data_IF_594470251494
#
_entry.id   IF_594470251494
#
_cell.length_a   1.000
_cell.length_b   1.000
_cell.length_c   1.000
_cell.angle_alpha   90.00
_cell.angle_beta   90.00
_cell.angle_gamma   90.00
#
_symmetry.space_group_name_H-M   'P 1'
#
loop_
_entity.id
_entity.type
_entity.pdbx_description
1 polymer ?
#
# COMPACT_ATOMS: atom_id res chain seq x y z
N UNK A 1 24.04 8.05 24.16
CA UNK A 1 23.91 6.53 23.70
C UNK A 1 24.16 6.22 22.35
N UNK A 2 25.44 5.67 21.46
CA UNK A 2 24.38 5.22 20.20
C UNK A 2 24.71 3.78 20.00
N UNK A 3 23.32 3.78 19.40
CA UNK A 3 22.88 2.30 18.94
C UNK A 3 23.41 2.31 17.84
N UNK A 4 24.27 0.47 17.81
CA UNK A 4 25.08 -0.28 16.68
C UNK A 4 23.90 -0.98 15.93
N UNK A 5 23.58 -0.15 14.39
CA UNK A 5 23.19 -1.01 13.44
C UNK A 5 24.06 -2.05 12.95
N UNK A 6 23.89 -2.99 13.47
CA UNK A 6 24.80 -4.77 12.40
C UNK A 6 23.84 -4.75 11.69
N UNK A 7 24.65 -4.38 10.32
CA UNK A 7 24.16 -4.90 9.29
C UNK A 7 25.12 -6.31 9.19
N UNK A 8 24.34 -7.65 8.89
CA UNK A 8 24.39 -8.74 8.83
C UNK A 8 25.30 -9.24 6.83
N UNK A 9 26.67 -9.14 7.61
CA UNK A 9 27.25 -9.68 5.86
C UNK A 9 27.56 -11.14 6.31
N UNK A 10 26.53 -11.42 5.27
CA UNK A 10 27.27 -12.73 4.68
C UNK A 10 27.77 -13.30 3.65
N UNK A 11 29.37 -13.20 3.79
CA UNK A 11 30.03 -13.82 2.99
C UNK A 11 29.99 -15.18 2.79
N UNK A 12 30.01 -15.29 1.55
CA UNK A 12 29.40 -16.69 1.15
C UNK A 12 29.59 -17.34 -0.39
N UNK A 13 30.52 -16.60 -0.90
CA UNK A 13 31.41 -17.44 -2.28
C UNK A 13 30.25 -17.45 -3.76
N UNK A 14 30.73 -16.99 -4.94
CA UNK A 14 30.93 -17.67 -5.87
C UNK A 14 30.85 -16.42 -7.00
N UNK A 15 31.80 -15.80 -7.36
CA UNK A 15 31.79 -15.35 -9.41
C UNK A 15 30.47 -15.81 -10.01
N UNK A 16 30.79 -14.28 -10.69
CA UNK A 16 31.50 -13.94 -12.27
C UNK A 16 31.80 -12.77 -12.34
N UNK A 17 33.23 -12.43 -12.23
CA UNK A 17 33.14 -11.30 -13.60
C UNK A 17 33.35 -11.74 -14.49
N UNK A 18 32.59 -10.29 -15.31
CA UNK A 18 32.53 -9.98 -16.68
C UNK A 18 31.96 -8.91 -16.93
N UNK A 19 32.91 -7.58 -16.39
CA UNK A 19 33.56 -6.58 -17.14
C UNK A 19 32.69 -5.77 -18.21
N UNK A 20 31.78 -4.81 -18.29
CA UNK A 20 31.90 -4.14 -19.52
C UNK A 20 31.67 -2.65 -19.39
N UNK A 21 32.56 -1.85 -19.00
CA UNK A 21 32.59 -0.51 -18.84
C UNK A 21 32.39 0.09 -19.89
N UNK A 22 32.14 1.20 -20.43
CA UNK A 22 32.14 2.37 -21.52
C UNK A 22 31.56 2.52 -22.73
N UNK A 23 30.66 3.33 -22.96
CA UNK A 23 30.46 3.97 -24.48
C UNK A 23 29.73 4.15 -24.99
N UNK A 24 28.68 5.25 -25.01
CA UNK A 24 27.93 5.62 -26.00
C UNK A 24 29.01 6.76 -26.44
N UNK A 25 29.18 6.59 -27.98
CA UNK A 25 28.57 7.16 -28.56
C UNK A 25 27.96 7.20 -30.25
N UNK A 26 27.21 7.80 -30.10
CA UNK A 26 26.27 7.79 -31.75
C UNK A 26 26.96 7.41 -33.17
N UNK A 27 26.61 6.53 -34.06
CA UNK A 27 26.35 6.96 -35.54
C UNK A 27 25.91 6.08 -36.18
N UNK A 28 24.95 6.82 -37.43
CA UNK A 28 24.46 6.27 -38.56
C UNK A 28 23.81 5.25 -38.83
N UNK A 29 22.41 5.57 -38.88
CA UNK A 29 21.64 5.83 -40.20
C UNK A 29 21.26 4.22 -40.95
N UNK A 30 20.70 3.39 -40.74
CA UNK A 30 20.29 3.26 -42.06
C UNK A 30 18.58 2.35 -41.64
N UNK A 31 17.62 3.55 -42.69
CA UNK A 31 16.22 3.22 -43.34
C UNK A 31 16.27 1.71 -43.45
N UNK A 32 15.13 1.11 -42.90
CA UNK A 32 14.54 0.21 -43.55
C UNK A 32 13.09 -0.34 -43.11
N UNK A 33 12.32 0.36 -43.77
CA UNK A 33 10.75 0.37 -44.03
C UNK A 33 10.95 -1.42 -44.77
N UNK A 34 10.73 -2.04 -44.63
CA UNK A 34 10.09 -3.59 -45.17
C UNK A 34 8.59 -3.79 -44.49
N UNK A 35 7.88 -3.60 -45.85
CA UNK A 35 6.66 -3.78 -45.96
C UNK A 35 6.00 -4.79 -46.32
N UNK A 36 5.12 -5.42 -46.19
CA UNK A 36 3.88 -6.43 -46.51
C UNK A 36 3.99 -7.79 -46.09
N UNK A 37 2.82 -8.98 -45.92
CA UNK A 37 1.58 -8.93 -46.34
C UNK A 37 0.81 -8.86 -46.02
N UNK A 38 -0.77 -8.03 -46.20
CA UNK A 38 -2.10 -8.53 -45.60
C UNK A 38 -2.26 -9.95 -47.03
N UNK A 39 -2.64 -11.02 -45.42
CA UNK A 39 -3.10 -12.57 -46.08
C UNK A 39 -5.14 -12.48 -45.72
N UNK A 40 -5.26 -12.41 -46.97
CA UNK A 40 -6.91 -12.40 -46.92
C UNK A 40 -7.39 -14.28 -46.45
N UNK A 41 -8.25 -14.16 -45.67
CA UNK A 41 -8.93 -15.28 -45.78
C UNK A 41 -10.35 -15.42 -45.17
N UNK A 42 -11.01 -15.41 -46.75
CA UNK A 42 -12.39 -15.76 -46.89
C UNK A 42 -12.31 -17.67 -46.68
N UNK A 43 -13.17 -17.87 -45.98
CA UNK A 43 -13.88 -18.89 -46.09
C UNK A 43 -15.14 -18.75 -45.36
N UNK A 44 -16.47 -18.69 -45.88
CA UNK A 44 -17.84 -18.81 -45.35
C UNK A 44 -18.56 -20.17 -45.42
N UNK A 45 -18.48 -20.54 -44.28
CA UNK A 45 -18.93 -21.79 -44.35
C UNK A 45 -20.20 -22.20 -43.84
N UNK A 46 -21.40 -22.03 -43.99
CA UNK A 46 -22.88 -22.28 -43.72
C UNK A 46 -23.13 -23.97 -43.52
N UNK A 47 -23.57 -24.25 -42.22
CA UNK A 47 -24.63 -25.14 -42.71
C UNK A 47 -25.08 -25.53 -40.81
N UNK A 48 -25.89 -26.72 -40.94
CA UNK A 48 -27.57 -26.16 -40.02
C UNK A 48 -27.99 -26.24 -39.21
N UNK A 49 -28.42 -26.01 -38.36
CA UNK A 49 -29.73 -26.53 -37.68
C UNK A 49 -30.37 -27.67 -37.45
N UNK A 50 -30.68 -28.35 -36.30
CA UNK A 50 -31.12 -29.09 -35.66
C UNK A 50 -30.71 -29.91 -34.47
N UNK A 51 -31.06 -30.23 -33.46
CA UNK A 51 -31.64 -30.99 -32.40
C UNK A 51 -32.15 -30.97 -30.78
N UNK A 52 -32.96 -30.59 -30.97
CA UNK A 52 -34.26 -30.54 -29.93
C UNK A 52 -33.21 -31.04 -28.63
N UNK A 53 -32.92 -30.47 -27.49
CA UNK A 53 -32.75 -31.20 -25.99
C UNK A 53 -33.37 -30.46 -25.28
N UNK A 54 -34.46 -31.75 -24.56
CA UNK A 54 -34.98 -31.34 -22.98
C UNK A 54 -34.24 -30.79 -22.19
N UNK A 55 -35.16 -29.73 -21.79
CA UNK A 55 -34.60 -28.76 -20.58
C UNK A 55 -34.86 -29.51 -19.36
N UNK A 56 -33.93 -29.99 -18.83
CA UNK A 56 -33.95 -30.34 -17.46
C UNK A 56 -33.24 -28.89 -16.54
N UNK A 57 -34.29 -28.57 -15.41
CA UNK A 57 -34.42 -27.80 -14.37
C UNK A 57 -32.80 -28.05 -14.05
N UNK A 58 -31.83 -27.41 -14.34
CA UNK A 58 -30.52 -26.96 -14.08
C UNK A 58 -30.58 -25.85 -12.36
N UNK A 59 -30.36 -26.28 -11.49
CA UNK A 59 -30.63 -25.57 -10.26
C UNK A 59 -29.29 -24.95 -10.25
N UNK A 60 -29.38 -23.38 -11.13
CA UNK A 60 -28.12 -22.50 -11.15
C UNK A 60 -27.78 -22.31 -9.65
N UNK A 61 -26.95 -22.84 -9.32
CA UNK A 61 -26.20 -22.28 -8.20
C UNK A 61 -25.44 -21.31 -7.99
N UNK A 62 -25.68 -20.01 -7.52
CA UNK A 62 -25.52 -18.94 -7.86
C UNK A 62 -24.18 -18.82 -7.24
N UNK A 63 -23.47 -18.23 -7.92
CA UNK A 63 -21.69 -18.29 -7.22
C UNK A 63 -21.89 -17.39 -5.96
N UNK A 64 -22.03 -17.83 -4.78
CA UNK A 64 -21.58 -17.03 -3.46
C UNK A 64 -20.41 -16.18 -3.80
N UNK A 65 -20.33 -14.61 -4.16
CA UNK A 65 -19.35 -14.01 -4.20
C UNK A 65 -18.25 -14.04 -3.03
N UNK A 66 -17.90 -15.07 -2.65
CA UNK A 66 -16.80 -15.33 -1.66
C UNK A 66 -15.88 -13.98 -1.50
N UNK A 67 -16.15 -13.39 -0.04
CA UNK A 67 -15.48 -12.42 0.51
C UNK A 67 -14.56 -13.35 0.28
N UNK A 68 -13.29 -13.04 -0.13
CA UNK A 68 -11.66 -13.77 0.30
C UNK A 68 -11.78 -13.05 1.47
N UNK A 69 -11.12 -13.67 2.41
CA UNK A 69 -10.14 -13.38 4.04
C UNK A 69 -9.39 -11.95 3.34
N UNK A 70 -9.72 -11.01 4.17
CA UNK A 70 -8.86 -9.47 3.99
C UNK A 70 -7.77 -9.76 5.23
N UNK A 71 -6.44 -9.71 4.87
CA UNK A 71 -5.35 -9.59 5.45
C UNK A 71 -5.83 -8.33 6.75
N UNK A 72 -6.43 -8.04 7.26
CA UNK A 72 -6.57 -6.79 8.13
C UNK A 72 -5.02 -6.28 8.96
N UNK A 73 -4.41 -7.03 9.34
CA UNK A 73 -3.37 -7.08 10.14
C UNK A 73 -1.96 -7.70 10.02
N UNK A 74 -1.69 -7.54 8.79
CA UNK A 74 -0.54 -7.60 8.18
C UNK A 74 1.19 -6.49 8.94
N UNK A 75 1.79 -7.31 9.40
CA UNK A 75 3.40 -6.64 9.52
C UNK A 75 4.17 -6.12 8.88
N UNK A 76 3.67 -4.05 8.84
CA UNK A 76 4.34 -3.36 8.67
C UNK A 76 5.83 -3.42 9.33
N UNK A 77 6.14 -3.31 10.48
CA UNK A 77 7.61 -3.03 11.27
C UNK A 77 7.54 -3.18 12.35
N UNK A 78 8.34 -3.84 13.37
CA UNK A 78 9.12 -4.43 14.57
C UNK A 78 9.93 -3.59 15.32
N UNK A 79 9.66 -2.33 16.17
CA UNK A 79 10.33 -1.35 17.09
C UNK A 79 10.39 -2.23 18.64
N UNK A 80 11.71 -2.48 18.81
CA UNK A 80 11.84 -2.95 20.52
C UNK A 80 10.49 -3.95 21.07
N UNK A 81 10.41 -4.71 19.94
CA UNK A 81 9.52 -6.13 20.13
C UNK A 81 8.00 -5.51 19.81
N UNK A 82 8.04 -4.27 19.84
CA UNK A 82 6.01 -4.24 19.35
C UNK A 82 6.56 -4.49 17.83
N UNK A 83 5.08 -4.50 17.07
CA UNK A 83 4.35 -4.68 16.00
C UNK A 83 3.83 -3.88 15.71
N UNK A 84 3.94 -3.07 14.54
CA UNK A 84 3.52 -1.70 13.71
C UNK A 84 2.31 -2.49 12.83
N UNK A 85 1.09 -2.49 12.30
CA UNK A 85 0.55 -3.04 11.70
C UNK A 85 0.15 -2.17 10.55
N UNK A 86 -0.40 -3.03 9.44
CA UNK A 86 -0.58 -2.74 8.05
C UNK A 86 -1.95 -1.79 8.35
N UNK A 87 -2.75 -1.97 9.35
CA UNK A 87 -3.93 -1.22 9.50
C UNK A 87 -3.77 -0.26 9.72
N UNK A 88 -3.02 0.13 11.12
CA UNK A 88 -2.41 1.63 11.44
C UNK A 88 -1.83 2.33 11.00
N UNK A 89 -1.10 2.20 9.91
CA UNK A 89 -0.67 2.55 8.66
C UNK A 89 -1.42 3.29 7.65
N UNK A 90 -3.32 2.72 6.93
CA UNK A 90 -4.13 2.78 6.67
C UNK A 90 -4.46 4.12 7.24
N UNK A 91 -4.69 3.44 8.62
CA UNK A 91 -6.29 4.51 9.09
C UNK A 91 -5.30 5.79 9.19
N UNK A 92 -3.88 6.14 9.62
CA UNK A 92 -3.47 7.54 9.20
C UNK A 92 -3.19 7.91 8.27
N UNK A 93 -3.09 7.17 7.08
CA UNK A 93 -2.90 7.71 5.73
C UNK A 93 -4.38 8.16 5.22
N UNK A 94 -5.29 7.58 5.85
CA UNK A 94 -6.69 8.19 5.04
C UNK A 94 -6.72 10.04 4.78
N UNK A 95 -6.25 10.44 5.80
CA UNK A 95 -6.83 12.06 5.87
C UNK A 95 -5.67 12.57 4.62
N UNK A 96 -4.55 12.24 4.45
CA UNK A 96 -3.78 12.38 3.45
C UNK A 96 -3.98 12.03 2.04
N UNK A 97 -4.73 10.50 2.03
CA UNK A 97 -4.75 10.09 0.31
C UNK A 97 -6.13 11.13 0.39
N UNK A 98 -7.10 11.56 0.96
CA UNK A 98 -8.41 12.26 1.06
C UNK A 98 -7.47 13.54 0.29
N UNK A 99 -6.75 14.46 0.75
CA UNK A 99 -6.15 15.68 0.50
C UNK A 99 -5.33 15.44 -0.75
N UNK A 100 -4.45 14.39 -1.25
CA UNK A 100 -3.70 13.86 -2.51
C UNK A 100 -5.21 13.69 -3.41
N UNK A 101 -5.87 13.55 -3.42
CA UNK A 101 -6.80 12.84 -3.99
C UNK A 101 -8.07 14.13 -4.65
N UNK A 102 -7.57 14.98 -3.29
CA UNK A 102 -8.04 16.28 -4.40
C UNK A 102 -7.07 17.37 -5.02
N UNK A 103 -5.70 17.22 -4.72
CA UNK A 103 -5.09 17.55 -5.25
C UNK A 103 -4.70 17.23 -6.86
N UNK A 104 -4.95 15.63 -6.76
CA UNK A 104 -4.49 15.14 -8.27
C UNK A 104 -5.87 14.38 -9.00
N UNK A 105 -6.70 15.16 -9.39
CA UNK A 105 -8.16 14.34 -9.60
C UNK A 105 -7.89 13.35 -10.53
N UNK A 106 -6.99 13.23 -11.25
CA UNK A 106 -6.99 11.93 -12.95
C UNK A 106 -6.24 11.08 -12.07
N UNK A 107 -5.48 10.98 -10.70
CA UNK A 107 -4.87 10.24 -10.24
C UNK A 107 -4.37 9.51 -11.21
N UNK A 108 -3.18 9.76 -11.83
CA UNK A 108 -2.19 9.20 -12.69
C UNK A 108 -0.89 9.12 -11.76
N UNK A 109 0.67 8.89 -12.49
CA UNK A 109 1.62 8.80 -11.88
C UNK A 109 2.21 9.34 -10.65
N UNK A 110 1.67 10.40 -10.79
CA UNK A 110 2.68 11.17 -9.68
C UNK A 110 1.70 11.21 -8.12
N UNK A 111 0.24 10.82 -8.46
CA UNK A 111 -0.34 10.33 -7.37
C UNK A 111 0.01 9.39 -6.85
N UNK A 112 0.16 8.24 -7.16
CA UNK A 112 0.76 7.09 -6.85
C UNK A 112 2.29 7.22 -6.10
N UNK A 113 3.15 8.10 -6.49
CA UNK A 113 4.10 8.35 -6.50
C UNK A 113 4.08 8.89 -4.72
N UNK A 114 3.20 10.14 -4.42
CA UNK A 114 3.38 10.88 -3.66
C UNK A 114 2.82 9.87 -2.73
N UNK A 115 1.28 9.31 -2.72
CA UNK A 115 1.07 8.38 -2.11
C UNK A 115 2.03 7.44 -1.53
N UNK A 116 2.66 6.23 -2.23
CA UNK A 116 3.77 5.74 -1.87
C UNK A 116 4.42 6.64 -0.74
N UNK A 117 5.44 7.81 -1.15
CA UNK A 117 6.41 8.76 -0.22
C UNK A 117 5.23 8.98 1.06
N UNK A 118 4.20 9.80 1.18
CA UNK A 118 2.82 9.75 2.24
C UNK A 118 3.09 8.11 3.01
N UNK A 119 3.61 7.30 2.73
CA UNK A 119 2.73 5.51 3.14
C UNK A 119 4.27 5.66 4.25
N UNK A 120 5.39 6.20 3.27
CA UNK A 120 6.66 5.76 4.06
C UNK A 120 6.94 6.63 5.45
N UNK A 121 6.61 8.01 5.12
CA UNK A 121 6.42 9.15 6.37
C UNK A 121 5.76 8.83 7.35
N UNK A 122 4.54 7.95 7.35
CA UNK A 122 3.39 7.87 7.93
C UNK A 122 4.03 6.18 8.83
N UNK A 123 4.73 5.80 8.15
CA UNK A 123 5.74 4.63 9.08
C UNK A 123 6.45 4.87 9.60
N UNK A 124 7.62 5.73 9.25
CA UNK A 124 8.14 6.69 9.82
C UNK A 124 7.60 6.83 11.17
N UNK A 125 6.71 7.93 11.13
CA UNK A 125 6.08 8.28 12.04
C UNK A 125 5.64 7.62 13.00
N UNK A 126 5.02 6.30 13.11
CA UNK A 126 4.66 5.33 13.80
C UNK A 126 5.51 4.94 14.20
N UNK A 127 7.07 4.40 13.44
CA UNK A 127 8.28 4.20 14.51
C UNK A 127 8.57 5.30 15.78
N UNK A 128 9.26 6.48 15.29
CA UNK A 128 9.12 7.53 16.51
C UNK A 128 8.31 7.20 17.52
N UNK A 129 7.22 7.77 17.09
CA UNK A 129 6.33 7.67 18.26
C UNK A 129 6.25 5.92 19.02
N UNK A 130 6.77 4.99 18.41
CA UNK A 130 6.87 3.89 19.09
C UNK A 130 7.79 3.90 20.10
N UNK A 131 9.01 4.45 19.49
CA UNK A 131 10.20 4.53 20.58
C UNK A 131 10.43 5.51 21.40
N UNK A 132 9.71 6.65 21.37
CA UNK A 132 9.40 7.48 22.50
C UNK A 132 8.25 6.77 23.49
N UNK A 133 7.45 6.47 22.89
CA UNK A 133 6.70 5.57 23.63
C UNK A 133 7.21 4.75 25.00
N UNK A 134 8.19 4.08 24.23
CA UNK A 134 8.80 2.98 24.96
C UNK A 134 10.15 3.22 25.57
N UNK A 135 10.44 4.10 25.33
CA UNK A 135 11.19 5.20 26.71
C UNK A 135 10.88 5.40 27.48
N UNK A 136 9.61 6.13 27.19
CA UNK A 136 8.98 6.55 28.27
C UNK A 136 8.16 5.47 29.38
N UNK A 137 8.08 4.28 28.92
CA UNK A 137 7.75 3.31 29.71
C UNK A 137 8.65 2.64 30.55
N UNK A 138 10.08 2.54 30.00
CA UNK A 138 11.57 2.17 30.57
C UNK A 138 11.56 2.71 31.59
N UNK A 139 11.43 4.41 31.48
CA UNK A 139 11.70 5.40 32.60
C UNK A 139 10.54 5.02 33.86
N UNK A 140 10.27 4.16 33.88
CA UNK A 140 8.84 4.32 34.76
C UNK A 140 7.85 4.82 34.64
N UNK A 141 7.64 5.70 34.23
CA UNK A 141 6.90 7.01 34.09
C UNK A 141 5.45 6.08 33.54
N UNK A 142 4.02 6.53 34.33
CA UNK A 142 3.12 6.02 33.88
C UNK A 142 2.01 7.34 33.87
N UNK A 143 1.66 7.52 32.94
CA UNK A 143 0.52 8.77 32.85
C UNK A 143 -0.72 8.07 33.39
N UNK A 144 -1.39 8.87 34.55
CA UNK A 144 -2.35 8.06 35.57
C UNK A 144 -3.62 9.05 34.74
N UNK A 145 -4.59 7.87 34.48
CA UNK A 145 -6.09 8.03 33.84
C UNK A 145 -6.76 9.33 34.29
N UNK A 146 -6.68 10.20 35.35
CA UNK A 146 -7.31 11.10 35.79
C UNK A 146 -6.60 12.36 35.15
N UNK A 147 -5.37 12.53 34.43
CA UNK A 147 -4.80 13.43 34.25
C UNK A 147 -5.47 13.59 32.52
N UNK A 148 -5.81 12.35 31.49
CA UNK A 148 -6.63 12.27 30.71
C UNK A 148 -7.83 12.74 31.00
N UNK A 149 -8.59 12.05 31.82
CA UNK A 149 -9.95 13.04 31.50
C UNK A 149 -9.85 14.11 32.17
N UNK A 150 -8.77 15.02 32.60
CA UNK A 150 -8.62 16.51 33.52
C UNK A 150 -8.35 16.73 32.17
N UNK A 151 -7.19 16.69 31.41
CA UNK A 151 -7.52 17.32 29.82
C UNK A 151 -8.49 17.11 28.66
N UNK A 152 -9.40 15.91 28.99
CA UNK A 152 -10.21 16.06 28.32
C UNK A 152 -11.36 17.24 28.77
N UNK A 153 -12.12 17.21 29.70
CA UNK A 153 -12.59 17.89 30.28
C UNK A 153 -12.23 19.69 29.96
N UNK A 154 -11.27 19.98 29.90
CA UNK A 154 -10.22 21.30 29.91
C UNK A 154 -10.60 21.51 28.27
N UNK A 155 -10.55 20.58 27.38
CA UNK A 155 -10.51 20.69 26.04
C UNK A 155 -12.20 20.98 25.76
N UNK A 156 -13.38 19.80 26.16
CA UNK A 156 -14.63 20.45 25.80
C UNK A 156 -15.02 21.66 26.77
N UNK A 157 -14.46 22.67 27.60
CA UNK A 157 -14.78 23.46 28.48
C UNK A 157 -13.95 24.32 27.63
N UNK A 158 -13.37 24.78 27.02
CA UNK A 158 -12.60 25.55 25.98
C UNK A 158 -13.03 26.04 24.40
N UNK A 159 -13.28 24.46 24.04
CA UNK A 159 -13.30 24.41 22.67
C UNK A 159 -14.93 24.19 22.18
N UNK A 160 -15.95 23.70 23.37
CA UNK A 160 -17.28 23.18 23.22
C UNK A 160 -17.80 24.04 24.25
N UNK A 161 -16.99 25.27 25.30
CA UNK A 161 -17.93 26.08 25.95
C UNK A 161 -18.94 25.12 27.10
N UNK A 162 -18.26 23.54 27.41
CA UNK A 162 -18.57 22.37 28.42
C UNK A 162 -19.55 22.01 28.14
N UNK A 163 -20.09 22.02 26.50
CA UNK A 163 -21.06 21.10 26.03
C UNK A 163 -20.43 19.71 25.26
N UNK A 164 -20.70 18.88 26.55
CA UNK A 164 -19.99 17.27 25.98
C UNK A 164 -20.94 16.63 24.95
N UNK A 165 -21.93 17.07 24.60
CA UNK A 165 -23.00 16.27 23.68
C UNK A 165 -22.11 16.88 22.03
N UNK A 166 -21.66 18.25 22.10
CA UNK A 166 -20.77 18.30 20.55
C UNK A 166 -19.67 17.60 20.53
N UNK A 167 -18.55 16.95 21.02
CA UNK A 167 -17.72 16.67 21.22
C UNK A 167 -17.55 15.08 20.71
N UNK A 168 -18.75 14.48 20.85
CA UNK A 168 -18.84 13.24 20.12
C UNK A 168 -18.68 12.70 19.12
#
# INVERSE_FOLDING_TARGET
MRGTIRAAESAGIAGWRCVSLLANPDSDGTLALTSMPRHSLRKRFLCPMAAAAVLSIAAVGLPHAGAQPIEINGIAAKVNGKVITRNQVAIMLVPIRAQLAAQYPRRGAQFEAELVKARDGVLQELIDRRIILDEFKQLGAEMRSSSVEEEVKRQIRELYNGDQAKFQ
#
